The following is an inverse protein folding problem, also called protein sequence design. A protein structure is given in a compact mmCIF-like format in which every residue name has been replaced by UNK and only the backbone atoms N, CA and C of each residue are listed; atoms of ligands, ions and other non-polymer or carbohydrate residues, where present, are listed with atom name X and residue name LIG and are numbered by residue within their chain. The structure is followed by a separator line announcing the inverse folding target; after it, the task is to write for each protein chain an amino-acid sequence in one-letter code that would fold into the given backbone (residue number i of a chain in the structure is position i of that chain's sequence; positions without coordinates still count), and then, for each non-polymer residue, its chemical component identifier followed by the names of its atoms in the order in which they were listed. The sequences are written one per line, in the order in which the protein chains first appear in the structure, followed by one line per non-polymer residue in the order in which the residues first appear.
data_IF_603193551135
#
_entry.id   IF_603193551135
#
_cell.length_a   1.000
_cell.length_b   1.000
_cell.length_c   1.000
_cell.angle_alpha   90.00
_cell.angle_beta   90.00
_cell.angle_gamma   90.00
#
_symmetry.space_group_name_H-M   'P 1'
#
loop_
_entity.id
_entity.type
_entity.pdbx_description
1 polymer ?
#
# COMPACT_ATOMS: atom_id res chain seq x y z
N UNK A 1 7.06 -17.49 8.69
CA UNK A 1 8.10 -17.17 7.93
C UNK A 1 9.25 -17.09 7.61
N UNK A 2 10.11 -17.02 8.69
CA UNK A 2 11.44 -17.40 9.29
C UNK A 2 11.86 -18.65 8.74
N UNK A 3 11.27 -19.73 9.18
CA UNK A 3 11.25 -21.14 8.76
C UNK A 3 11.14 -20.77 7.43
N UNK A 4 10.61 -20.59 5.80
CA UNK A 4 10.81 -20.55 5.04
C UNK A 4 12.09 -19.32 4.13
N UNK A 5 12.20 -18.60 5.01
CA UNK A 5 13.16 -17.49 4.75
C UNK A 5 13.76 -17.06 5.91
N UNK A 6 15.01 -18.22 6.14
CA UNK A 6 16.16 -17.99 7.10
C UNK A 6 16.81 -17.02 7.18
N UNK A 7 17.40 -16.47 5.94
CA UNK A 7 18.18 -15.31 5.36
C UNK A 7 17.09 -13.90 6.18
N UNK A 8 16.27 -13.38 6.72
CA UNK A 8 15.14 -12.30 6.51
C UNK A 8 15.09 -12.33 7.85
N UNK A 9 15.28 -11.25 8.78
CA UNK A 9 14.61 -11.30 10.11
C UNK A 9 13.69 -10.67 10.07
N UNK A 10 12.51 -10.91 10.27
CA UNK A 10 10.90 -10.41 10.13
C UNK A 10 10.98 -9.38 11.63
N UNK A 11 10.81 -8.14 11.01
CA UNK A 11 10.73 -6.96 12.56
C UNK A 11 8.92 -6.16 12.43
N UNK A 12 8.32 -6.12 13.62
CA UNK A 12 7.00 -5.88 13.10
C UNK A 12 7.05 -4.00 13.65
N UNK A 13 5.90 -3.45 12.09
CA UNK A 13 6.41 -2.18 12.47
C UNK A 13 5.13 -1.56 12.50
N UNK A 14 4.73 -1.41 13.59
CA UNK A 14 3.22 -0.01 13.77
C UNK A 14 3.18 0.86 12.16
N UNK A 15 3.77 1.05 11.81
CA UNK A 15 3.26 1.66 10.61
C UNK A 15 2.46 0.90 9.59
N UNK A 16 3.01 -0.10 9.31
CA UNK A 16 2.36 -1.30 8.12
C UNK A 16 0.82 -1.61 9.19
N UNK A 17 0.63 -1.52 9.87
CA UNK A 17 -0.80 -1.85 10.08
C UNK A 17 -2.29 -1.26 9.50
N UNK A 18 -3.40 -1.74 9.15
CA UNK A 18 -4.26 -1.20 8.34
C UNK A 18 -5.09 0.05 9.15
N UNK A 19 -4.77 0.94 7.81
CA UNK A 19 -5.44 2.39 8.50
C UNK A 19 -6.22 3.06 7.71
N UNK A 20 -6.81 4.39 8.06
CA UNK A 20 -7.63 5.38 7.24
C UNK A 20 -6.64 5.94 6.27
N UNK A 21 -6.24 5.76 5.16
CA UNK A 21 -4.92 6.98 4.97
C UNK A 21 -5.01 8.46 4.71
N UNK A 22 -6.31 8.73 4.61
CA UNK A 22 -7.08 9.95 3.95
C UNK A 22 -8.46 10.11 4.46
N UNK A 23 -9.02 11.33 4.70
CA UNK A 23 -10.54 11.82 4.70
C UNK A 23 -10.95 12.14 3.52
N UNK A 24 -12.46 12.35 3.33
CA UNK A 24 -13.08 13.09 2.28
C UNK A 24 -12.08 14.10 1.71
N UNK A 25 -12.10 14.60 0.41
CA UNK A 25 -11.88 15.75 0.14
C UNK A 25 -12.47 15.91 -1.09
N UNK A 26 -12.42 17.42 -2.03
CA UNK A 26 -13.85 17.94 -2.45
C UNK A 26 -13.64 17.50 -3.88
N UNK A 27 -12.65 16.59 -4.50
CA UNK A 27 -12.71 16.09 -5.67
C UNK A 27 -12.60 14.94 -5.45
N UNK A 28 -13.47 14.58 -4.20
CA UNK A 28 -13.55 12.39 -4.51
C UNK A 28 -14.31 12.47 -4.91
N UNK A 29 -14.62 11.67 -5.70
CA UNK A 29 -16.19 11.46 -6.85
C UNK A 29 -17.28 10.89 -5.66
N UNK A 30 -18.51 10.82 -5.80
CA UNK A 30 -19.58 10.91 -4.31
C UNK A 30 -19.94 9.58 -4.72
N UNK A 31 -19.06 8.57 -5.28
CA UNK A 31 -19.28 6.73 -5.01
C UNK A 31 -18.82 6.54 -4.13
N UNK A 32 -17.69 7.23 -3.59
CA UNK A 32 -17.16 7.00 -1.98
C UNK A 32 -17.41 7.27 -0.73
N UNK A 33 -18.65 8.55 -1.05
CA UNK A 33 -19.21 9.07 0.75
C UNK A 33 -19.50 8.18 1.65
N UNK A 34 -20.10 6.87 0.74
CA UNK A 34 -20.92 6.39 2.01
C UNK A 34 -20.03 5.32 2.82
N UNK A 35 -18.98 5.36 1.41
CA UNK A 35 -17.43 4.78 2.75
C UNK A 35 -17.36 5.40 4.05
N UNK A 36 -17.54 6.47 4.27
CA UNK A 36 -16.78 7.24 5.37
C UNK A 36 -17.93 7.30 6.72
N UNK A 37 -19.11 7.12 6.24
CA UNK A 37 -20.61 7.19 6.90
C UNK A 37 -20.19 6.95 8.50
N UNK A 38 -19.18 5.47 8.45
CA UNK A 38 -18.73 4.97 10.02
C UNK A 38 -17.37 5.13 10.29
N UNK A 39 -16.27 6.16 9.96
CA UNK A 39 -15.16 6.17 10.02
C UNK A 39 -14.89 7.96 10.72
N UNK A 40 -14.25 7.65 11.95
CA UNK A 40 -14.19 9.42 12.96
C UNK A 40 -13.13 9.73 12.06
N UNK A 41 -13.11 11.31 12.51
CA UNK A 41 -11.96 12.38 12.12
C UNK A 41 -10.70 12.16 12.85
N UNK A 42 -10.80 10.85 13.81
CA UNK A 42 -9.42 10.61 14.60
C UNK A 42 -9.08 9.32 14.10
N UNK A 43 -9.86 8.84 13.71
CA UNK A 43 -9.11 7.61 12.56
C UNK A 43 -8.56 7.58 11.83
N UNK A 44 -9.02 9.20 10.72
CA UNK A 44 -8.86 9.76 9.62
C UNK A 44 -7.25 10.30 10.35
N UNK A 45 -7.13 11.54 11.01
CA UNK A 45 -5.86 11.76 11.64
C UNK A 45 -4.84 11.02 12.01
N UNK A 46 -5.42 9.92 12.86
CA UNK A 46 -4.11 8.55 12.92
C UNK A 46 -3.79 8.39 12.09
N UNK A 47 -4.76 7.88 10.83
CA UNK A 47 -3.98 6.90 9.38
C UNK A 47 -2.86 7.92 8.62
N UNK A 48 -3.75 9.42 8.76
CA UNK A 48 -2.78 10.13 8.05
C UNK A 48 -1.53 10.44 8.41
N UNK A 49 -1.43 10.66 9.85
CA UNK A 49 -0.24 10.69 10.19
C UNK A 49 1.25 9.32 9.98
N UNK A 50 0.51 8.27 10.83
CA UNK A 50 1.05 6.75 10.16
C UNK A 50 1.45 6.92 8.94
N UNK A 51 0.67 6.69 7.69
CA UNK A 51 1.34 7.30 6.16
C UNK A 51 2.04 8.02 5.99
N UNK A 52 2.01 9.46 6.74
CA UNK A 52 3.23 10.22 6.64
C UNK A 52 4.37 9.70 6.35
N UNK A 53 4.82 8.95 8.07
CA UNK A 53 5.61 8.36 8.94
C UNK A 53 5.83 7.30 8.09
N UNK A 54 5.24 6.38 7.50
CA UNK A 54 5.34 4.90 6.63
C UNK A 54 6.59 5.68 5.40
N UNK A 55 5.57 6.71 4.75
CA UNK A 55 6.25 6.92 3.33
C UNK A 55 8.01 7.41 3.87
N UNK A 56 7.87 8.37 4.81
CA UNK A 56 9.56 8.81 5.31
C UNK A 56 9.95 7.59 5.02
N UNK A 57 10.02 6.85 6.40
CA UNK A 57 10.67 5.59 6.56
C UNK A 57 10.90 4.80 5.35
N UNK A 58 9.70 3.91 4.49
CA UNK A 58 10.25 2.71 3.38
C UNK A 58 10.33 3.70 2.44
N UNK A 59 9.97 4.65 1.84
CA UNK A 59 10.06 5.33 0.39
C UNK A 59 11.34 6.14 0.76
N UNK A 60 12.30 7.02 1.57
CA UNK A 60 13.66 7.27 1.45
C UNK A 60 14.58 6.27 0.93
N UNK A 61 15.39 7.32 0.15
CA UNK A 61 16.69 6.47 -0.50
C UNK A 61 17.32 5.95 0.69
N UNK A 62 18.25 4.98 0.41
CA UNK A 62 19.44 4.41 1.26
C UNK A 62 20.47 4.45 0.86
N UNK A 63 21.27 4.44 1.61
CA UNK A 63 22.86 4.58 1.40
C UNK A 63 23.29 3.49 1.24
N UNK A 64 23.39 3.10 -0.24
CA UNK A 64 23.61 2.06 -1.35
C UNK A 64 22.43 1.01 -1.31
N UNK A 65 22.89 -0.12 -2.03
CA UNK A 65 21.43 -0.80 -2.01
C UNK A 65 20.99 -1.83 -1.38
N UNK A 66 19.63 -1.84 -1.18
CA UNK A 66 18.46 -2.14 0.21
C UNK A 66 17.40 -2.92 -1.03
N UNK A 67 17.16 -3.75 -0.15
CA UNK A 67 15.70 -4.16 -0.72
C UNK A 67 14.66 -4.64 1.24
N UNK A 68 13.58 -4.17 0.84
CA UNK A 68 12.78 -4.31 2.13
C UNK A 68 11.43 -5.27 1.67
N UNK A 69 10.92 -6.07 2.05
CA UNK A 69 9.90 -6.62 2.30
C UNK A 69 8.81 -6.28 3.33
N UNK A 70 8.12 -5.75 3.16
CA UNK A 70 6.94 -4.82 3.52
C UNK A 70 5.79 -6.10 3.27
N UNK A 71 5.16 -6.81 4.05
CA UNK A 71 4.02 -7.11 4.74
C UNK A 71 3.20 -6.51 5.50
N UNK A 72 1.61 -6.05 4.47
CA UNK A 72 1.15 -5.14 5.25
C UNK A 72 -0.46 -5.30 4.05
N UNK A 73 -1.74 -4.30 4.80
CA UNK A 73 -3.02 -4.26 4.52
C UNK A 73 -3.04 -3.26 2.80
N UNK A 74 -4.02 -3.58 2.52
CA UNK A 74 -4.91 -2.48 0.99
C UNK A 74 -4.68 -1.58 1.16
N UNK A 75 -5.22 -0.81 2.02
CA UNK A 75 -4.95 0.60 1.66
C UNK A 75 -3.30 1.15 1.98
N UNK A 76 -2.45 0.43 3.04
CA UNK A 76 -1.22 1.32 2.95
C UNK A 76 -0.55 0.49 1.79
N UNK A 77 -0.98 0.18 0.85
CA UNK A 77 -0.38 -0.51 -0.56
C UNK A 77 -0.89 0.01 -1.28
N UNK A 78 -2.05 0.51 -1.04
CA UNK A 78 -2.67 1.57 -1.91
C UNK A 78 -2.20 2.77 -1.68
N UNK A 79 -1.47 3.02 -0.66
CA UNK A 79 -1.67 4.68 -0.56
C UNK A 79 -0.17 4.54 -1.43
N UNK A 80 1.09 3.80 -0.64
CA UNK A 80 2.13 3.77 -1.43
C UNK A 80 2.18 4.33 -2.84
N UNK A 81 1.05 3.22 -3.46
CA UNK A 81 0.97 3.22 -5.12
C UNK A 81 0.64 4.43 -5.45
N UNK A 82 -0.12 5.06 -4.85
CA UNK A 82 -1.07 6.59 -4.67
C UNK A 82 0.01 7.47 -4.91
N UNK A 83 1.29 7.62 -3.96
CA UNK A 83 2.40 8.37 -3.44
C UNK A 83 3.06 8.37 -4.62
N UNK A 84 3.56 7.40 -5.39
CA UNK A 84 4.45 7.14 -6.15
C UNK A 84 4.41 7.84 -7.74
N UNK A 85 2.93 8.19 -7.79
CA UNK A 85 2.68 8.91 -9.03
C UNK A 85 1.74 10.50 -8.46
N UNK A 86 1.89 10.63 -7.46
CA UNK A 86 1.39 11.81 -6.68
C UNK A 86 0.09 11.90 -7.51
N UNK A 87 -0.76 11.11 -7.22
CA UNK A 87 -2.29 10.94 -7.20
C UNK A 87 -2.85 11.91 -6.10
N UNK A 88 -4.57 12.11 -6.92
CA UNK A 88 -4.79 12.93 -5.72
C UNK A 88 -5.47 11.92 -4.53
N UNK A 89 -5.12 12.54 -2.74
CA UNK A 89 -5.57 12.07 -1.75
C UNK A 89 -6.59 10.82 -2.11
N UNK A 90 -7.69 10.70 -2.31
CA UNK A 90 -9.08 10.05 -2.22
C UNK A 90 -8.36 8.66 -3.27
N UNK A 91 -7.50 8.79 -3.93
CA UNK A 91 -7.26 7.86 -5.15
C UNK A 91 -6.58 6.36 -4.58
N UNK A 92 -6.46 6.06 -3.27
CA UNK A 92 -6.22 5.24 -2.53
C UNK A 92 -7.12 4.24 -2.69
N UNK A 93 -8.45 4.96 -2.51
CA UNK A 93 -9.62 3.90 -2.01
C UNK A 93 -10.21 3.51 -3.41
N UNK A 94 -9.11 3.72 -4.81
CA UNK A 94 -9.64 2.87 -6.08
C UNK A 94 -8.59 1.75 -6.31
N UNK A 95 -7.86 1.31 -5.64
CA UNK A 95 -6.46 0.68 -5.67
C UNK A 95 -6.55 -0.15 -4.98
N UNK A 96 -7.34 -1.16 -5.46
CA UNK A 96 -7.36 -2.56 -4.51
C UNK A 96 -6.33 -3.74 -5.04
N UNK A 97 -5.54 -4.19 -4.02
CA UNK A 97 -4.63 -5.27 -3.75
C UNK A 97 -5.40 -6.57 -3.88
N UNK A 98 -4.90 -8.22 -4.43
CA UNK A 98 -5.27 -9.39 -3.91
C UNK A 98 -4.27 -9.51 -2.95
N UNK A 99 -4.51 -11.10 -2.37
CA UNK A 99 -3.96 -11.58 -1.22
C UNK A 99 -2.93 -12.07 -1.82
N UNK A 100 -1.79 -11.81 -1.04
CA UNK A 100 -0.23 -12.00 -1.60
C UNK A 100 0.18 -11.42 -2.75
N UNK A 101 -0.16 -10.20 -3.48
CA UNK A 101 -0.23 -9.83 -4.55
C UNK A 101 1.19 -8.87 -4.29
N UNK A 102 1.90 -9.45 -5.38
CA UNK A 102 3.11 -8.67 -5.36
C UNK A 102 3.23 -6.84 -5.86
N UNK A 103 3.78 -6.21 -5.15
CA UNK A 103 4.41 -4.78 -5.47
C UNK A 103 5.76 -4.29 -5.20
N UNK A 104 6.09 -4.13 -6.10
CA UNK A 104 7.97 -3.54 -6.16
C UNK A 104 7.67 -2.11 -6.88
N UNK A 105 8.71 -1.20 -6.05
CA UNK A 105 8.29 0.15 -6.00
C UNK A 105 10.14 0.27 -6.02
N UNK A 106 10.80 1.41 -6.63
CA UNK A 106 12.49 1.21 -6.47
C UNK A 106 12.16 3.20 -6.46
N UNK A 107 12.78 3.17 -5.33
CA UNK A 107 13.23 4.64 -4.67
C UNK A 107 14.67 4.45 -4.79
N UNK A 108 15.01 6.05 -5.36
CA UNK A 108 16.24 6.52 -5.69
C UNK A 108 16.20 8.04 -5.91
N UNK A 109 17.71 8.20 -5.12
CA UNK A 109 18.24 9.62 -4.52
C UNK A 109 17.87 10.63 -5.35
N UNK A 110 17.94 10.44 -6.43
CA UNK A 110 17.57 12.24 -7.37
C UNK A 110 16.65 12.00 -8.83
N UNK A 111 15.86 10.86 -8.26
CA UNK A 111 14.36 10.55 -9.20
C UNK A 111 13.57 10.51 -8.37
N UNK A 112 11.88 10.57 -8.34
CA UNK A 112 11.07 10.12 -8.25
C UNK A 112 10.81 8.22 -8.04
N UNK A 113 10.30 8.42 -6.96
CA UNK A 113 9.86 6.69 -6.75
C UNK A 113 9.46 5.91 -8.21
N UNK A 114 9.56 4.74 -8.17
CA UNK A 114 9.25 4.10 -9.90
C UNK A 114 8.19 2.82 -9.59
N UNK A 115 7.29 2.84 -9.58
CA UNK A 115 6.27 1.42 -9.88
C UNK A 115 6.55 0.51 -10.91
N UNK A 116 7.36 -0.32 -10.34
CA UNK A 116 7.87 -1.68 -11.30
C UNK A 116 7.42 -2.80 -11.26
N UNK A 117 6.45 -3.15 -10.52
CA UNK A 117 5.05 -4.17 -10.59
C UNK A 117 4.44 -3.55 -9.31
N UNK A 118 2.80 -3.97 -9.75
CA UNK A 118 1.75 -4.00 -9.26
C UNK A 118 0.73 -4.87 -8.84
N UNK A 119 0.64 -5.55 -7.89
CA UNK A 119 -0.19 -6.95 -7.60
C UNK A 119 -0.12 -7.87 -8.31
N UNK A 120 0.64 -8.23 -8.55
CA UNK A 120 1.55 -9.49 -9.27
C UNK A 120 1.68 -10.63 -8.67
N UNK A 121 0.39 -11.81 -9.60
CA UNK A 121 -0.15 -12.90 -8.82
C UNK A 121 0.94 -13.99 -10.14
N UNK A 122 1.20 -13.49 -10.88
CA UNK A 122 1.91 -14.73 -11.72
C UNK A 122 2.85 -16.06 -10.76
N UNK A 123 3.20 -15.33 -9.92
CA UNK A 123 3.92 -16.62 -8.42
C UNK A 123 2.70 -17.68 -7.93
N UNK A 124 1.06 -17.23 -8.58
CA UNK A 124 0.01 -18.08 -7.94
C UNK A 124 -0.23 -18.65 -9.12
N UNK A 125 -1.45 -19.85 -8.86
CA UNK A 125 -2.04 -20.63 -9.91
C UNK A 125 -3.37 -20.21 -9.74
N UNK A 126 -4.13 -20.09 -10.85
CA UNK A 126 -5.81 -19.27 -10.69
C UNK A 126 -6.09 -19.55 -9.19
N UNK A 127 -6.74 -20.73 -8.82
CA UNK A 127 -7.31 -20.93 -7.94
C UNK A 127 -7.06 -20.88 -6.55
N UNK A 128 -5.85 -19.75 -6.43
CA UNK A 128 -4.84 -19.33 -5.10
C UNK A 128 -5.54 -17.74 -5.26
N UNK A 129 -5.89 -17.30 -6.38
CA UNK A 129 -5.69 -15.65 -6.86
C UNK A 129 -6.88 -15.41 -5.89
N UNK A 130 -7.24 -14.87 -5.44
CA UNK A 130 -8.28 -14.40 -3.89
C UNK A 130 -7.61 -13.07 -3.79
N UNK A 131 -8.84 -11.90 -3.05
CA UNK A 131 -8.89 -10.91 -2.33
C UNK A 131 -9.13 -9.61 -2.87
N UNK A 132 -9.84 -9.82 -4.68
CA UNK A 132 -10.15 -8.61 -5.16
C UNK A 132 -11.78 -8.13 -5.08
N UNK A 133 -12.33 -7.49 -5.17
CA UNK A 133 -14.03 -7.27 -5.34
C UNK A 133 -14.30 -8.46 -6.39
N UNK A 134 -13.46 -7.83 -7.44
CA UNK A 134 -14.43 -8.57 -9.25
C UNK A 134 -13.42 -9.70 -9.14
N UNK A 135 -13.36 -10.53 -9.75
CA UNK A 135 -13.32 -11.65 -10.84
C UNK A 135 -12.08 -11.16 -11.43
N UNK A 136 -10.97 -12.19 -11.64
CA UNK A 136 -9.95 -11.90 -12.39
C UNK A 136 -10.28 -12.39 -14.27
N UNK A 137 -9.89 -11.53 -15.18
CA UNK A 137 -10.20 -12.21 -16.33
C UNK A 137 -8.87 -12.72 -16.09
N UNK A 138 -9.03 -14.43 -17.14
CA UNK A 138 -8.42 -15.26 -16.99
C UNK A 138 -7.95 -15.96 -18.25
#
# INVERSE_FOLDING_TARGET
MAERMPAIEPEPSSLLFDCIPSGPVPDMPHAFESFFGGITEEEIDAGSAQMADAVSEFLAPARGERHDLLITHNFVIAWFVRHVFDAPEWRWMGINQANCGLTIIRVRSAKPPVLVVHNDLGHLPVELRTGLPEQQPY
#
